data_IF_781519810201
#
_entry.id   IF_781519810201
#
_cell.length_a   1.000
_cell.length_b   1.000
_cell.length_c   1.000
_cell.angle_alpha   90.00
_cell.angle_beta   90.00
_cell.angle_gamma   90.00
#
_symmetry.space_group_name_H-M   'P 1'
#
loop_
_entity.id
_entity.type
_entity.pdbx_description
1 polymer ?
#
# COMPACT_ATOMS: atom_id res chain seq x y z
N UNK A 1 -6.89 9.58 14.07
CA UNK A 1 -6.03 9.96 13.49
C UNK A 1 -5.46 11.00 14.84
N UNK A 2 -3.96 10.63 15.17
CA UNK A 2 -3.47 11.89 16.27
C UNK A 2 -3.30 13.04 15.91
N UNK A 3 -3.39 12.96 15.39
CA UNK A 3 -2.89 14.90 14.04
C UNK A 3 -1.51 15.26 14.29
N UNK A 4 -0.63 13.96 14.37
CA UNK A 4 1.22 14.50 14.61
C UNK A 4 1.60 14.86 13.13
N UNK A 5 2.42 16.25 13.04
CA UNK A 5 3.07 16.82 12.24
C UNK A 5 4.36 16.35 11.83
N UNK A 6 4.47 15.58 10.36
CA UNK A 6 5.51 15.28 10.32
C UNK A 6 6.03 15.70 9.19
N UNK A 7 7.12 15.65 8.50
CA UNK A 7 8.22 15.71 7.18
C UNK A 7 8.62 14.60 6.62
N UNK A 8 8.70 14.43 5.50
CA UNK A 8 9.21 13.17 4.77
C UNK A 8 10.46 13.94 4.05
N UNK A 9 11.50 13.12 3.91
CA UNK A 9 13.17 13.54 3.49
C UNK A 9 13.70 12.07 2.63
N UNK A 10 13.47 12.49 1.28
CA UNK A 10 14.44 11.35 0.53
C UNK A 10 12.99 10.92 -0.25
N UNK A 11 13.38 10.99 -1.90
CA UNK A 11 12.23 10.25 -2.51
C UNK A 11 10.60 11.23 -2.57
N UNK A 12 9.97 10.96 -3.98
CA UNK A 12 9.03 11.56 -4.60
C UNK A 12 8.18 10.73 -3.23
N UNK A 13 7.08 11.82 -3.09
CA UNK A 13 5.88 11.58 -2.26
C UNK A 13 4.85 10.38 -3.16
N UNK A 14 4.57 9.35 -2.41
CA UNK A 14 3.08 8.48 -2.78
C UNK A 14 3.04 9.00 -3.96
N UNK A 15 2.24 9.93 -4.05
CA UNK A 15 1.13 10.40 -4.89
C UNK A 15 1.88 11.70 -5.87
N UNK A 16 3.50 11.93 -5.89
CA UNK A 16 4.17 12.80 -7.03
C UNK A 16 4.59 11.40 -7.50
N UNK A 17 4.99 10.07 -7.40
CA UNK A 17 5.04 9.02 -8.10
C UNK A 17 5.02 9.07 -9.43
N UNK A 18 5.64 9.01 -10.44
CA UNK A 18 5.06 9.13 -12.20
C UNK A 18 4.31 8.28 -12.71
N UNK A 19 4.40 7.26 -11.96
CA UNK A 19 3.36 5.99 -12.19
C UNK A 19 1.53 6.19 -11.24
N UNK A 20 2.02 6.76 -10.66
CA UNK A 20 0.95 7.02 -9.64
C UNK A 20 -0.38 8.49 -10.05
N UNK A 21 1.01 9.07 -10.72
CA UNK A 21 0.25 10.55 -11.25
C UNK A 21 -0.26 10.05 -12.60
N UNK A 22 0.47 8.65 -13.09
CA UNK A 22 -0.50 8.38 -14.38
C UNK A 22 -1.72 7.90 -13.89
N UNK A 23 -1.84 7.38 -12.97
CA UNK A 23 -2.58 5.95 -12.62
C UNK A 23 -4.19 7.17 -12.51
N UNK A 24 -3.90 8.30 -11.61
CA UNK A 24 -4.86 9.37 -10.97
C UNK A 24 -5.40 10.53 -12.13
N UNK A 25 -4.32 10.29 -12.83
CA UNK A 25 -5.03 11.35 -14.11
C UNK A 25 -6.45 10.20 -15.15
N UNK A 26 -5.81 8.96 -15.20
CA UNK A 26 -6.68 8.41 -15.49
C UNK A 26 -7.81 8.09 -14.70
N UNK A 27 -8.09 8.09 -13.15
CA UNK A 27 -9.37 7.96 -12.60
C UNK A 27 -10.10 9.48 -12.58
N UNK A 28 -9.24 11.36 -13.04
CA UNK A 28 -9.81 12.38 -13.07
C UNK A 28 -10.53 11.89 -14.49
N UNK A 29 -10.03 11.40 -15.82
CA UNK A 29 -10.99 11.18 -17.02
C UNK A 29 -12.07 10.73 -16.67
N UNK A 30 -12.43 9.55 -15.99
CA UNK A 30 -12.97 8.28 -15.58
C UNK A 30 -14.14 9.66 -14.72
N UNK A 31 -13.60 10.18 -13.78
CA UNK A 31 -14.76 11.14 -12.94
C UNK A 31 -14.98 12.56 -14.31
N UNK A 32 -14.59 12.70 -14.80
CA UNK A 32 -14.73 14.08 -16.27
C UNK A 32 -13.74 13.87 -17.62
N UNK A 33 -14.29 13.33 -17.84
CA UNK A 33 -13.50 13.10 -19.09
C UNK A 33 -13.24 14.86 -19.98
N UNK A 34 -13.32 15.53 -19.83
CA UNK A 34 -13.08 16.51 -20.18
C UNK A 34 -11.83 17.45 -19.73
N UNK A 35 -11.60 16.82 -18.56
CA UNK A 35 -9.92 17.13 -18.07
C UNK A 35 -8.51 17.09 -18.70
N UNK A 36 -8.73 18.03 -19.39
CA UNK A 36 -7.90 18.38 -20.78
C UNK A 36 -6.12 18.44 -20.28
N UNK A 37 -6.06 18.48 -18.98
CA UNK A 37 -4.39 17.80 -18.33
C UNK A 37 -4.31 16.72 -18.32
N UNK A 38 -5.42 16.01 -17.72
CA UNK A 38 -5.80 14.45 -17.55
C UNK A 38 -5.58 13.55 -18.68
N UNK A 39 -6.27 14.16 -19.72
CA UNK A 39 -6.05 13.71 -20.99
C UNK A 39 -4.72 13.74 -21.78
N UNK A 40 -4.02 14.73 -21.89
CA UNK A 40 -2.75 15.05 -22.39
C UNK A 40 -1.54 14.01 -21.39
N UNK A 41 -1.78 13.99 -20.39
CA UNK A 41 -0.89 13.09 -19.56
C UNK A 41 -1.00 11.64 -19.94
N UNK A 42 -2.04 11.15 -19.92
CA UNK A 42 -2.04 9.88 -20.39
C UNK A 42 -2.80 9.15 -21.38
N UNK A 43 -3.11 10.05 -22.60
CA UNK A 43 -3.42 9.39 -24.17
C UNK A 43 -2.17 8.49 -25.30
N UNK A 44 -0.67 9.03 -24.40
CA UNK A 44 -0.01 8.24 -24.84
C UNK A 44 0.67 6.87 -23.88
N UNK A 45 0.23 7.41 -22.56
CA UNK A 45 1.10 6.18 -21.79
C UNK A 45 -0.50 4.89 -21.42
N UNK A 46 0.28 4.08 -21.72
CA UNK A 46 0.81 3.47 -21.94
C UNK A 46 0.93 3.68 -23.67
N UNK A 47 2.78 3.46 -24.61
CA UNK A 47 2.69 3.77 -25.74
C UNK A 47 2.17 3.56 -26.27
N UNK A 48 0.94 4.01 -27.04
CA UNK A 48 -0.10 3.73 -28.18
C UNK A 48 0.45 4.68 -29.22
N UNK A 49 1.73 5.37 -29.78
CA UNK A 49 2.08 5.38 -30.85
C UNK A 49 1.65 7.42 -31.18
N UNK A 50 0.73 7.54 -30.28
CA UNK A 50 0.41 9.12 -30.12
C UNK A 50 1.86 10.06 -30.19
N UNK A 51 2.04 10.67 -31.42
CA UNK A 51 3.15 11.46 -31.08
C UNK A 51 2.96 13.02 -31.04
N UNK A 52 3.51 14.20 -30.26
CA UNK A 52 3.23 15.43 -30.21
C UNK A 52 3.14 16.09 -31.39
N UNK A 53 2.76 15.36 -32.96
CA UNK A 53 1.90 16.24 -33.64
C UNK A 53 0.87 16.01 -33.28
N UNK A 54 0.26 14.95 -33.17
CA UNK A 54 -1.47 14.60 -33.17
C UNK A 54 -1.80 15.44 -32.35
N UNK A 55 -1.76 15.63 -30.79
CA UNK A 55 -1.24 16.27 -29.75
C UNK A 55 -1.72 17.81 -30.00
N UNK A 56 -0.64 18.20 -30.52
CA UNK A 56 -0.78 19.38 -31.19
C UNK A 56 -1.57 19.76 -32.26
N UNK A 57 -2.15 18.79 -33.01
CA UNK A 57 -3.89 18.80 -33.80
C UNK A 57 -4.73 18.75 -33.05
N UNK A 58 -4.58 17.63 -31.77
CA UNK A 58 -5.98 18.51 -31.23
C UNK A 58 -6.06 19.30 -30.54
N UNK A 59 -5.42 19.84 -29.78
CA UNK A 59 -5.34 21.20 -29.59
C UNK A 59 -5.71 21.96 -30.32
N UNK A 60 -5.15 22.52 -31.90
CA UNK A 60 -5.65 23.18 -32.21
C UNK A 60 -7.27 23.33 -32.34
N UNK A 61 -8.17 21.98 -32.83
CA UNK A 61 -8.99 21.88 -32.82
C UNK A 61 -9.67 22.51 -31.52
N UNK A 62 -9.84 21.83 -30.36
CA UNK A 62 -9.90 22.03 -29.28
C UNK A 62 -10.10 23.69 -29.24
N UNK A 63 -9.05 24.55 -29.32
CA UNK A 63 -8.66 26.05 -29.09
C UNK A 63 -9.59 26.67 -30.33
N UNK A 64 -9.79 26.34 -31.75
CA UNK A 64 -10.65 26.99 -32.75
C UNK A 64 -12.10 26.82 -32.37
N UNK A 65 -12.73 25.47 -31.93
CA UNK A 65 -13.79 25.62 -31.51
C UNK A 65 -14.27 25.66 -30.29
N UNK A 66 -13.54 25.96 -29.28
CA UNK A 66 -14.08 25.97 -27.29
C UNK A 66 -14.17 24.76 -26.94
N UNK A 67 -13.64 24.01 -27.47
CA UNK A 67 -14.24 22.52 -26.82
C UNK A 67 -13.09 21.54 -26.09
N UNK A 68 -12.99 20.45 -25.10
CA UNK A 68 -12.42 19.92 -25.17
C UNK A 68 -11.36 19.23 -25.54
N UNK A 69 -10.48 18.71 -25.11
CA UNK A 69 -9.36 17.75 -26.03
C UNK A 69 -10.15 16.23 -26.42
N UNK A 70 -10.83 16.12 -25.30
CA UNK A 70 -11.81 14.60 -25.43
C UNK A 70 -12.82 14.87 -26.73
N UNK A 71 -13.29 15.99 -26.66
CA UNK A 71 -14.39 16.49 -27.70
C UNK A 71 -13.27 16.25 -29.01
N UNK A 72 -12.78 16.96 -29.29
CA UNK A 72 -11.89 17.12 -30.03
C UNK A 72 -11.11 16.26 -30.77
N UNK A 73 -10.74 14.88 -30.12
CA UNK A 73 -10.79 13.70 -30.00
C UNK A 73 -11.48 12.71 -30.80
N UNK A 74 -12.62 13.21 -29.74
CA UNK A 74 -13.95 11.97 -30.42
C UNK A 74 -14.24 12.91 -32.03
N UNK A 75 -14.21 13.96 -32.25
CA UNK A 75 -14.62 14.81 -33.58
C UNK A 75 -13.37 14.61 -34.84
N UNK A 76 -12.46 14.87 -34.15
CA UNK A 76 -11.65 14.47 -35.64
C UNK A 76 -11.75 12.52 -35.51
N UNK A 77 -11.95 11.81 -35.02
CA UNK A 77 -12.05 10.39 -35.23
C UNK A 77 -13.13 10.07 -35.95
N UNK A 78 -14.10 11.54 -36.25
CA UNK A 78 -15.48 11.12 -36.69
C UNK A 78 -15.66 11.71 -38.36
N UNK A 79 -14.47 12.63 -38.24
CA UNK A 79 -14.98 13.55 -39.46
C UNK A 79 -13.37 12.90 -40.12
N UNK A 80 -12.76 12.13 -40.01
CA UNK A 80 -11.92 11.38 -41.15
C UNK A 80 -10.79 12.69 -41.58
N UNK A 81 -10.67 13.54 -40.77
CA UNK A 81 -9.83 14.81 -40.86
C UNK A 81 -7.86 14.19 -40.71
N UNK A 82 -7.67 13.30 -40.40
CA UNK A 82 -6.41 12.61 -39.67
C UNK A 82 -6.31 10.98 -40.83
N UNK A 83 -5.10 10.54 -40.46
CA UNK A 83 -4.72 9.34 -41.01
C UNK A 83 -5.49 7.95 -40.22
N UNK A 84 -6.04 7.52 -41.50
CA UNK A 84 -6.60 6.02 -40.91
C UNK A 84 -5.55 5.42 -39.40
N UNK A 85 -4.53 5.47 -39.50
CA UNK A 85 -4.08 4.83 -38.39
C UNK A 85 -3.98 5.53 -37.03
N UNK A 86 -3.98 7.22 -37.28
CA UNK A 86 -4.44 8.00 -35.87
C UNK A 86 -6.18 7.72 -35.42
N UNK A 87 -6.71 7.94 -36.85
CA UNK A 87 -8.36 7.63 -35.57
C UNK A 87 -7.92 6.25 -34.82
N UNK A 88 -7.86 5.07 -35.78
CA UNK A 88 -7.42 3.63 -35.00
C UNK A 88 -7.17 3.85 -33.52
N UNK A 89 -6.14 4.70 -33.50
CA UNK A 89 -5.37 5.03 -32.29
C UNK A 89 -6.18 5.81 -31.02
N UNK A 90 -6.44 6.71 -32.03
CA UNK A 90 -7.49 7.89 -31.00
C UNK A 90 -8.53 6.76 -30.08
N UNK A 91 -9.38 5.91 -31.44
CA UNK A 91 -10.63 5.14 -30.96
C UNK A 91 -10.24 4.11 -29.84
N UNK A 92 -9.13 3.75 -30.00
CA UNK A 92 -8.47 2.74 -28.98
C UNK A 92 -8.32 3.35 -27.65
N UNK A 93 -7.73 4.52 -27.55
CA UNK A 93 -7.56 5.21 -25.93
C UNK A 93 -9.25 6.11 -25.55
N UNK A 94 -10.19 5.91 -26.73
CA UNK A 94 -11.39 6.48 -26.28
C UNK A 94 -12.69 5.27 -25.78
N UNK A 95 -12.46 3.97 -26.82
CA UNK A 95 -12.96 3.02 -26.39
C UNK A 95 -12.55 2.29 -24.67
N UNK A 96 -10.89 2.65 -24.17
CA UNK A 96 -10.60 2.02 -23.21
C UNK A 96 -11.13 2.78 -21.81
N UNK A 97 -11.17 4.12 -22.11
CA UNK A 97 -11.79 5.07 -21.21
C UNK A 97 -13.45 5.07 -20.82
N UNK A 98 -13.88 4.58 -21.98
CA UNK A 98 -15.52 4.47 -22.08
C UNK A 98 -15.75 2.87 -21.28
N UNK A 99 -14.80 1.98 -21.72
CA UNK A 99 -14.66 0.68 -20.93
C UNK A 99 -14.23 0.62 -19.09
N UNK A 100 -13.77 1.12 -19.19
CA UNK A 100 -13.44 1.38 -17.67
C UNK A 100 -14.33 2.30 -17.30
N UNK A 101 -15.05 3.06 -17.22
CA UNK A 101 -16.37 4.37 -17.23
C UNK A 101 -17.14 3.04 -16.66
N UNK A 102 -17.37 2.71 -17.35
CA UNK A 102 -18.69 1.37 -17.73
C UNK A 102 -18.82 0.38 -16.67
N UNK A 103 -17.45 -0.06 -16.59
CA UNK A 103 -17.07 -1.58 -15.86
C UNK A 103 -17.12 -1.03 -14.52
N UNK A 104 -17.02 0.67 -14.30
CA UNK A 104 -16.71 1.15 -12.83
C UNK A 104 -17.99 1.69 -12.06
N UNK A 105 -18.82 1.75 -13.04
CA UNK A 105 -20.63 2.08 -12.86
C UNK A 105 -21.06 1.39 -11.41
N UNK A 106 -21.44 1.97 -10.40
CA UNK A 106 -22.03 1.24 -9.18
C UNK A 106 -20.36 0.53 -8.18
N UNK A 107 -19.42 0.46 -8.29
CA UNK A 107 -18.30 -0.09 -7.81
C UNK A 107 -17.85 0.79 -6.62
N UNK A 108 -17.59 0.22 -5.92
CA UNK A 108 -16.74 1.00 -4.76
C UNK A 108 -15.57 1.57 -4.91
N UNK A 109 -14.78 2.84 -4.37
CA UNK A 109 -14.08 3.31 -4.42
C UNK A 109 -12.15 2.67 -5.17
N UNK A 110 -12.20 1.49 -3.89
CA UNK A 110 -11.23 0.54 -4.63
C UNK A 110 -11.04 -0.42 -5.68
N UNK A 111 -12.60 -0.80 -6.22
CA UNK A 111 -12.35 -1.31 -7.34
C UNK A 111 -12.78 -0.82 -8.64
N UNK A 112 -13.26 0.43 -8.45
CA UNK A 112 -12.81 1.75 -9.71
C UNK A 112 -11.46 2.24 -9.73
N UNK A 113 -10.66 2.17 -8.94
CA UNK A 113 -9.32 2.23 -8.76
C UNK A 113 -8.57 1.02 -9.32
N UNK A 114 -9.16 -0.37 -8.98
CA UNK A 114 -8.36 -1.17 -9.55
C UNK A 114 -8.96 -1.56 -11.23
N UNK A 115 -9.64 -1.17 -11.60
CA UNK A 115 -10.69 -1.08 -13.16
C UNK A 115 -9.33 -0.40 -13.69
N UNK A 116 -8.83 0.62 -13.25
CA UNK A 116 -8.05 1.15 -13.92
C UNK A 116 -7.12 0.93 -14.00
N UNK A 117 -6.24 0.67 -13.13
CA UNK A 117 -4.53 -0.15 -12.68
C UNK A 117 -4.84 -1.47 -13.80
N UNK A 118 -5.62 -2.00 -13.73
CA UNK A 118 -5.76 -3.24 -14.69
C UNK A 118 -6.13 -3.27 -16.32
N UNK A 119 -7.00 -2.06 -16.53
CA UNK A 119 -7.78 -2.27 -17.63
C UNK A 119 -7.26 -0.84 -18.47
N UNK A 120 -6.34 -0.36 -18.31
CA UNK A 120 -5.73 0.69 -18.92
C UNK A 120 -4.33 0.55 -19.19
N UNK A 121 -3.64 -0.67 -19.22
CA UNK A 121 -2.58 -1.28 -19.53
C UNK A 121 -1.39 -1.05 -19.04
N UNK A 122 -1.34 0.05 -17.99
CA UNK A 122 -0.23 0.32 -16.81
C UNK A 122 0.17 -0.16 -16.58
N UNK A 123 -0.07 -1.54 -15.52
CA UNK A 123 0.58 -2.74 -14.99
C UNK A 123 1.32 -3.34 -16.55
N UNK A 124 0.96 -3.85 -17.30
CA UNK A 124 1.44 -4.23 -18.48
C UNK A 124 2.78 -3.30 -19.10
N UNK A 125 2.47 -1.91 -19.24
CA UNK A 125 3.47 -1.20 -19.46
C UNK A 125 4.30 -1.17 -18.41
N UNK A 126 4.93 -1.22 -17.09
CA UNK A 126 6.08 -1.13 -16.27
C UNK A 126 5.92 -2.49 -16.48
N UNK A 127 5.70 -3.89 -16.16
CA UNK A 127 6.08 -5.15 -16.07
C UNK A 127 7.10 -5.55 -17.74
N UNK A 128 7.26 -4.72 -18.72
CA UNK A 128 7.88 -4.42 -19.44
C UNK A 128 8.98 -3.71 -19.50
N UNK A 129 9.11 -3.31 -18.49
CA UNK A 129 10.43 -2.42 -17.86
C UNK A 129 10.92 -3.38 -17.44
N UNK A 130 12.69 -3.43 -17.87
CA UNK A 130 13.28 -4.61 -17.14
C UNK A 130 13.71 -3.70 -15.91
N UNK A 131 14.11 -5.02 -14.73
CA UNK A 131 15.00 -4.68 -13.78
C UNK A 131 13.90 -4.38 -12.59
N UNK A 132 14.07 -4.19 -11.36
CA UNK A 132 13.66 -3.84 -10.48
C UNK A 132 12.69 -2.95 -10.33
N UNK A 133 12.99 -1.51 -11.21
CA UNK A 133 12.35 -0.49 -11.20
C UNK A 133 10.55 -0.48 -11.58
N UNK A 134 10.31 -1.66 -12.93
CA UNK A 134 9.41 -1.78 -13.64
C UNK A 134 8.36 -2.52 -12.36
N UNK A 135 8.88 -3.80 -11.61
CA UNK A 135 8.49 -4.09 -10.20
C UNK A 135 8.04 -3.18 -9.70
N UNK A 136 8.74 -2.42 -8.55
CA UNK A 136 8.47 -1.87 -7.71
C UNK A 136 7.23 -0.30 -8.12
N UNK A 137 7.40 -0.18 -9.97
CA UNK A 137 5.88 0.69 -10.52
C UNK A 137 5.09 -0.24 -10.12
N UNK A 138 4.87 -1.33 -10.68
CA UNK A 138 3.38 -2.36 -10.15
C UNK A 138 2.94 -2.40 -8.78
N UNK A 139 3.89 -2.44 -7.73
CA UNK A 139 4.17 -2.48 -6.46
C UNK A 139 3.28 -1.46 -6.25
N UNK A 140 3.79 -0.66 -6.65
CA UNK A 140 2.82 1.51 -6.17
C UNK A 140 1.74 1.34 -6.92
N UNK A 141 1.01 1.01 -8.02
CA UNK A 141 0.03 0.64 -8.41
C UNK A 141 -1.09 0.07 -8.02
N UNK A 142 -0.20 -1.33 -7.35
CA UNK A 142 -1.01 -1.87 -6.58
C UNK A 142 -1.65 -1.34 -4.86
N UNK A 143 -0.36 -0.87 -4.31
CA UNK A 143 -0.82 0.47 -2.96
C UNK A 143 -1.63 0.93 -3.26
N UNK A 144 -1.75 1.83 -4.76
CA UNK A 144 -2.97 2.77 -4.79
C UNK A 144 -4.16 2.27 -4.44
N UNK A 145 -4.36 1.08 -4.76
CA UNK A 145 -5.50 0.26 -4.51
C UNK A 145 -5.77 0.20 -3.21
N UNK A 146 -4.77 -0.17 -2.38
CA UNK A 146 -4.87 -0.52 -0.93
C UNK A 146 -5.32 0.86 -0.07
N UNK A 147 -4.73 2.03 -0.92
CA UNK A 147 -4.94 3.10 -0.12
C UNK A 147 -6.39 3.91 -0.54
N UNK A 148 -6.91 3.62 -2.48
CA UNK A 148 -8.53 3.42 -1.76
C UNK A 148 -9.07 3.24 -1.20
N UNK A 149 -8.73 1.70 -0.53
CA UNK A 149 -9.56 0.73 0.38
C UNK A 149 -9.70 1.11 1.47
N UNK A 150 -8.20 2.00 2.17
CA UNK A 150 -8.28 2.46 3.74
C UNK A 150 -8.57 4.06 3.58
N UNK A 151 -9.28 4.41 2.38
CA UNK A 151 -9.80 5.70 1.87
C UNK A 151 -10.99 6.08 3.22
N UNK A 152 -11.02 6.85 4.37
CA UNK A 152 -11.97 6.94 5.02
C UNK A 152 -12.26 8.35 5.14
N UNK A 153 -13.72 8.21 4.46
CA UNK A 153 -14.08 10.15 4.38
C UNK A 153 -15.62 10.42 5.46
N UNK A 154 -15.31 11.24 6.15
CA UNK A 154 -16.76 12.14 6.70
C UNK A 154 -17.84 11.81 5.42
N UNK A 155 -18.89 11.26 5.62
CA UNK A 155 -20.02 12.19 4.77
C UNK A 155 -20.63 13.38 5.36
N UNK A 156 -20.28 13.75 6.48
CA UNK A 156 -20.77 15.32 6.51
C UNK A 156 -19.87 16.12 6.39
N UNK A 157 -18.71 15.87 5.31
CA UNK A 157 -17.69 17.20 4.66
C UNK A 157 -17.99 17.08 3.55
N UNK A 158 -18.68 15.81 2.51
CA UNK A 158 -18.63 15.69 1.34
C UNK A 158 -19.53 16.87 0.53
N UNK A 159 -20.40 17.80 0.51
CA UNK A 159 -20.85 18.70 -0.08
C UNK A 159 -21.91 18.61 -1.16
N UNK A 160 -22.19 17.13 -1.50
CA UNK A 160 -22.62 16.48 -3.08
C UNK A 160 -21.46 16.22 -3.78
N UNK A 161 -20.01 15.89 -3.41
CA UNK A 161 -19.04 15.18 -4.18
C UNK A 161 -19.02 13.24 -3.62
N UNK A 162 -18.61 13.06 -4.80
CA UNK A 162 -18.59 11.27 -4.79
C UNK A 162 -17.52 11.07 -4.00
N UNK A 163 -17.34 9.83 -4.11
CA UNK A 163 -16.27 9.39 -3.13
C UNK A 163 -14.87 9.77 -3.76
N UNK A 164 -14.77 9.35 -5.53
CA UNK A 164 -13.82 9.30 -6.50
C UNK A 164 -12.93 10.71 -6.21
N UNK A 165 -14.59 11.82 -6.73
CA UNK A 165 -13.79 13.16 -5.82
C UNK A 165 -12.96 13.37 -4.70
N UNK A 166 -13.76 13.38 -3.63
CA UNK A 166 -12.82 13.45 -2.58
C UNK A 166 -11.26 12.57 -2.51
N UNK A 167 -11.76 11.14 -2.83
CA UNK A 167 -10.05 10.95 -2.57
C UNK A 167 -9.10 11.30 -3.76
N UNK A 168 -9.87 11.79 -5.23
CA UNK A 168 -8.89 12.92 -6.43
C UNK A 168 -8.18 14.37 -5.23
N UNK A 169 -9.19 14.66 -4.95
CA UNK A 169 -8.79 16.18 -3.76
C UNK A 169 -7.98 15.51 -2.81
N UNK A 170 -8.00 14.69 -1.95
CA UNK A 170 -7.38 14.18 -0.77
C UNK A 170 -5.88 13.66 -1.89
N UNK A 171 -5.65 13.39 -2.24
CA UNK A 171 -4.49 13.13 -3.71
C UNK A 171 -3.60 14.41 -3.94
N UNK A 172 -4.79 15.58 -4.09
CA UNK A 172 -4.01 16.43 -4.93
C UNK A 172 -3.30 17.03 -3.55
N UNK A 173 -4.22 17.25 -2.22
CA UNK A 173 -3.85 18.01 -1.21
C UNK A 173 -2.45 16.98 -0.75
N UNK A 174 -2.09 15.97 -0.47
CA UNK A 174 -1.09 15.05 -0.67
C UNK A 174 0.07 15.45 -1.07
N UNK A 175 -0.03 15.68 -2.51
CA UNK A 175 1.07 15.61 -3.18
C UNK A 175 1.29 17.23 -3.33
N UNK A 176 0.73 18.53 -2.61
CA UNK A 176 0.95 19.69 -2.67
C UNK A 176 1.18 20.31 -1.39
N UNK A 177 1.17 19.40 -0.09
CA UNK A 177 1.27 20.04 1.10
C UNK A 177 2.43 20.20 1.41
N UNK A 178 2.53 21.59 1.74
CA UNK A 178 3.24 22.76 2.25
C UNK A 178 4.20 21.46 2.88
N UNK A 179 5.74 21.21 3.00
CA UNK A 179 6.64 20.81 3.56
C UNK A 179 6.47 22.01 4.74
N UNK A 180 6.09 21.76 6.09
CA UNK A 180 5.98 22.37 7.21
C UNK A 180 7.47 23.35 7.34
N UNK A 181 6.88 24.28 7.98
CA UNK A 181 8.03 25.59 7.72
C UNK A 181 9.63 24.82 8.52
N UNK A 182 10.98 25.58 8.12
CA UNK A 182 12.15 24.33 8.26
C UNK A 182 12.03 24.81 10.02
N UNK A 183 11.24 24.73 10.81
CA UNK A 183 11.46 25.30 12.07
C UNK A 183 10.41 24.73 12.60
N UNK A 184 9.16 23.93 12.28
CA UNK A 184 8.25 23.36 13.17
C UNK A 184 8.45 21.99 13.64
N UNK A 185 8.05 21.54 14.69
CA UNK A 185 8.03 20.91 15.53
C UNK A 185 7.69 19.32 15.15
N UNK A 186 7.94 18.41 14.16
CA UNK A 186 7.66 17.47 13.67
C UNK A 186 8.34 16.20 13.71
N UNK A 187 7.96 15.28 13.27
CA UNK A 187 8.03 13.80 13.14
C UNK A 187 9.17 13.90 11.77
N UNK A 188 10.34 13.18 12.00
CA UNK A 188 10.85 13.37 10.79
C UNK A 188 10.66 11.84 10.46
N UNK A 189 10.41 11.92 8.90
CA UNK A 189 10.15 10.75 8.21
C UNK A 189 11.09 10.12 6.57
N UNK A 190 12.00 9.48 7.16
CA UNK A 190 12.97 9.08 6.23
C UNK A 190 13.30 7.59 6.11
N UNK A 191 14.11 7.52 4.37
CA UNK A 191 14.61 6.02 4.03
C UNK A 191 16.20 6.20 5.19
N UNK A 192 16.33 4.92 5.14
CA UNK A 192 17.65 4.50 6.00
C UNK A 192 18.98 4.92 5.69
N UNK A 193 18.68 5.18 3.84
CA UNK A 193 19.59 5.76 3.14
C UNK A 193 19.73 7.00 3.61
N UNK A 194 18.74 7.83 3.42
CA UNK A 194 18.75 9.31 2.97
C UNK A 194 19.07 9.45 4.79
N UNK A 195 19.11 8.86 5.63
CA UNK A 195 19.35 9.06 7.29
C UNK A 195 20.80 9.36 7.61
N UNK A 196 21.55 8.90 6.18
CA UNK A 196 23.18 8.84 6.31
C UNK A 196 23.51 10.21 6.54
N UNK A 197 24.67 10.49 7.50
CA UNK A 197 25.15 11.79 7.91
C UNK A 197 24.28 12.38 8.64
N UNK A 198 22.80 11.98 9.35
CA UNK A 198 21.95 13.10 10.34
C UNK A 198 22.49 11.98 11.54
N UNK A 199 21.84 12.75 12.74
CA UNK A 199 21.34 12.28 13.93
C UNK A 199 20.44 12.32 14.54
N UNK A 200 19.54 12.00 15.35
CA UNK A 200 18.75 12.36 15.88
C UNK A 200 18.44 11.95 17.44
N UNK A 201 17.83 12.47 18.70
CA UNK A 201 17.58 12.63 19.60
C UNK A 201 17.34 10.64 19.89
N UNK A 202 16.34 11.10 19.51
CA UNK A 202 15.14 9.51 18.78
C UNK A 202 15.02 8.84 17.58
N UNK A 203 14.98 7.68 17.80
CA UNK A 203 14.87 7.09 16.18
C UNK A 203 14.25 5.74 16.34
N UNK A 204 12.96 6.36 15.28
CA UNK A 204 12.11 4.97 15.21
C UNK A 204 12.56 4.13 14.10
N UNK A 205 13.29 2.76 13.42
CA UNK A 205 13.67 1.67 12.65
C UNK A 205 12.20 1.31 12.43
N UNK A 206 11.26 1.14 11.77
CA UNK A 206 10.22 0.75 11.74
C UNK A 206 10.28 -0.78 10.60
N UNK A 207 9.81 -1.81 10.83
CA UNK A 207 9.94 -2.85 9.49
C UNK A 207 11.24 -3.63 9.76
N UNK A 208 11.23 -4.16 10.67
CA UNK A 208 12.69 -4.88 11.33
C UNK A 208 12.40 -5.97 11.31
N UNK A 209 11.96 -6.62 9.93
CA UNK A 209 11.31 -8.23 9.97
C UNK A 209 11.98 -8.96 8.79
N UNK A 210 12.02 -10.17 9.07
CA UNK A 210 12.44 -11.06 7.36
C UNK A 210 11.60 -10.89 6.35
N UNK A 211 12.10 -10.88 5.10
CA UNK A 211 10.84 -10.62 3.92
C UNK A 211 10.86 -8.50 3.75
N UNK A 212 10.89 -8.05 4.76
CA UNK A 212 11.24 -6.51 4.16
C UNK A 212 12.42 -5.72 5.09
N UNK A 213 13.41 -6.36 6.07
CA UNK A 213 14.27 -5.86 6.24
C UNK A 213 15.51 -7.10 7.12
N UNK A 214 15.75 -7.97 6.61
CA UNK A 214 16.24 -7.43 4.93
C UNK A 214 15.14 -8.04 4.19
N UNK A 215 15.12 -7.48 2.74
CA UNK A 215 14.77 -7.99 1.79
C UNK A 215 14.48 -9.69 1.30
N UNK A 216 13.82 -9.90 0.41
CA UNK A 216 13.90 -11.79 0.46
C UNK A 216 15.03 -11.60 -0.63
N UNK A 217 14.89 -10.63 -1.72
CA UNK A 217 16.75 -10.92 -3.06
C UNK A 217 17.45 -10.59 -2.00
N UNK A 218 17.55 -9.57 -1.07
CA UNK A 218 19.14 -9.69 -0.08
C UNK A 218 19.02 -10.82 0.31
N UNK A 219 18.12 -11.64 1.09
CA UNK A 219 18.67 -12.87 1.82
C UNK A 219 19.10 -13.92 1.00
N UNK A 220 18.49 -14.11 -0.43
CA UNK A 220 19.24 -15.18 -1.50
C UNK A 220 20.46 -14.91 -1.96
N UNK A 221 21.11 -13.57 -1.87
CA UNK A 221 22.53 -12.67 -2.50
C UNK A 221 23.34 -12.59 -1.02
N UNK A 222 24.69 -13.21 -0.73
CA UNK A 222 25.30 -12.90 0.63
C UNK A 222 25.96 -11.20 0.19
N UNK A 223 26.19 -10.98 -0.82
CA UNK A 223 26.60 -9.30 -1.00
C UNK A 223 25.78 -8.52 -0.92
N UNK A 224 24.33 -8.73 -1.26
CA UNK A 224 23.21 -8.38 -0.56
C UNK A 224 22.90 -7.46 0.90
N UNK A 225 23.29 -9.35 1.59
CA UNK A 225 22.70 -9.31 2.64
C UNK A 225 23.94 -8.11 3.84
N UNK A 226 24.87 -8.32 3.17
CA UNK A 226 26.07 -7.43 3.92
C UNK A 226 25.57 -6.18 3.60
N UNK A 227 25.08 -5.48 2.36
CA UNK A 227 24.59 -4.22 2.23
C UNK A 227 24.11 -3.83 3.32
N UNK A 228 22.65 -4.19 3.22
CA UNK A 228 21.38 -4.38 4.33
C UNK A 228 22.14 -4.24 5.59
N UNK A 229 23.18 -5.00 5.92
CA UNK A 229 23.49 -5.20 7.14
C UNK A 229 24.13 -3.76 7.59
N UNK A 230 24.99 -3.47 7.03
CA UNK A 230 25.61 -2.07 6.86
C UNK A 230 24.26 -0.89 7.14
N UNK A 231 23.63 -1.04 6.28
CA UNK A 231 22.13 -0.16 5.91
C UNK A 231 21.49 -0.06 7.54
N UNK A 232 21.35 -1.17 8.28
CA UNK A 232 21.18 -0.98 8.89
C UNK A 232 21.66 -0.76 10.58
N UNK A 233 23.27 -0.68 10.13
CA UNK A 233 24.31 -0.32 10.95
C UNK A 233 23.90 1.47 10.97
N UNK A 234 24.28 1.90 9.68
CA UNK A 234 23.59 3.40 9.84
C UNK A 234 22.80 3.84 10.25
N UNK A 235 21.11 2.59 10.18
CA UNK A 235 20.17 3.48 11.05
C UNK A 235 19.87 3.22 12.70
N UNK A 236 20.99 2.55 13.33
CA UNK A 236 20.93 2.00 14.33
C UNK A 236 21.93 3.39 14.71
N UNK A 237 23.02 3.98 14.08
CA UNK A 237 24.08 5.05 14.68
C UNK A 237 23.54 6.09 14.47
N UNK A 238 22.50 6.29 13.85
CA UNK A 238 21.23 7.85 13.90
C UNK A 238 21.04 8.35 15.32
N UNK A 239 21.01 7.19 16.15
CA UNK A 239 20.28 7.64 17.27
C UNK A 239 21.37 8.18 18.44
N UNK A 240 21.22 8.96 18.73
CA UNK A 240 22.35 10.04 20.11
C UNK A 240 21.78 9.41 21.37
N UNK A 241 20.41 9.01 21.60
CA UNK A 241 19.95 8.92 23.29
C UNK A 241 18.89 7.57 23.01
N UNK A 242 18.00 7.27 22.27
CA UNK A 242 17.08 6.38 22.63
C UNK A 242 16.77 5.79 20.73
N UNK A 243 17.16 4.41 20.65
CA UNK A 243 16.58 3.56 19.65
C UNK A 243 15.42 2.45 19.53
N UNK A 244 14.42 2.70 18.98
CA UNK A 244 13.64 1.47 18.75
C UNK A 244 13.21 0.87 17.52
N UNK A 245 13.71 -0.02 17.70
CA UNK A 245 13.41 -1.21 16.60
C UNK A 245 12.15 -1.90 16.53
N UNK A 246 10.96 -1.66 15.75
CA UNK A 246 9.69 -2.56 15.48
C UNK A 246 9.71 -3.36 14.29
N UNK A 247 9.02 -3.96 14.86
CA UNK A 247 8.28 -5.43 13.31
C UNK A 247 6.77 -5.89 13.96
N UNK A 248 6.22 -6.28 12.50
CA UNK A 248 4.83 -6.54 12.98
C UNK A 248 4.44 -7.97 13.23
N UNK A 249 3.62 -8.42 13.90
CA UNK A 249 3.01 -9.92 13.87
C UNK A 249 2.40 -10.14 12.92
N UNK A 250 1.72 -9.34 12.29
CA UNK A 250 0.91 -9.29 10.81
C UNK A 250 0.56 -7.99 10.51
N UNK A 251 0.97 -8.39 9.72
CA UNK A 251 1.06 -7.13 8.15
C UNK A 251 -0.07 -8.19 6.91
N UNK A 252 -0.48 -7.19 6.43
CA UNK A 252 -1.39 -6.79 5.34
C UNK A 252 -0.67 -6.52 3.74
N UNK A 253 0.27 -7.21 3.00
CA UNK A 253 1.10 -6.81 1.73
C UNK A 253 -0.01 -6.90 0.77
N UNK A 254 -0.22 -6.31 -0.39
CA UNK A 254 -0.94 -6.78 -1.47
C UNK A 254 -2.27 -7.51 -1.55
N UNK A 255 -2.83 -7.47 -0.19
CA UNK A 255 -4.60 -7.90 0.19
C UNK A 255 -4.20 -9.18 0.48
N UNK A 256 -3.23 -9.77 0.85
CA UNK A 256 -2.97 -11.05 1.56
C UNK A 256 -2.15 -10.75 2.97
N UNK A 257 -3.09 -11.08 3.87
CA UNK A 257 -2.46 -11.44 5.55
C UNK A 257 -0.99 -12.47 5.50
N UNK A 258 0.16 -11.63 6.10
CA UNK A 258 1.56 -12.19 6.42
C UNK A 258 1.69 -12.47 7.40
N UNK A 259 2.32 -13.20 8.76
CA UNK A 259 3.18 -13.11 9.45
C UNK A 259 4.09 -13.57 9.46
N UNK A 260 5.00 -11.73 9.52
CA UNK A 260 6.50 -12.20 9.44
C UNK A 260 7.21 -12.06 10.89
N UNK A 261 8.55 -12.21 10.87
CA UNK A 261 9.35 -12.62 11.95
C UNK A 261 10.00 -11.74 11.80
N UNK A 262 10.82 -11.80 13.37
CA UNK A 262 11.43 -10.78 13.83
C UNK A 262 13.12 -10.82 12.57
N UNK A 263 13.64 -9.83 12.08
CA UNK A 263 14.21 -9.66 11.52
C UNK A 263 16.20 -10.21 12.25
N UNK A 264 16.64 -10.58 11.72
CA UNK A 264 18.07 -11.40 11.72
C UNK A 264 19.05 -10.29 12.57
N UNK A 265 18.60 -8.86 12.12
CA UNK A 265 19.72 -8.13 12.10
C UNK A 265 19.24 -7.60 13.78
N UNK A 266 17.99 -7.72 14.29
CA UNK A 266 17.59 -7.07 15.90
C UNK A 266 18.42 -8.81 16.41
N UNK A 267 18.49 -9.74 15.78
CA UNK A 267 19.07 -11.41 16.80
C UNK A 267 20.39 -10.94 17.17
N UNK A 268 20.51 -10.48 15.96
CA UNK A 268 22.86 -10.13 15.54
C UNK A 268 22.74 -9.42 17.05
N UNK A 269 21.68 -8.64 17.90
CA UNK A 269 22.32 -7.38 18.60
C UNK A 269 22.26 -8.19 20.04
N UNK A 270 23.34 -8.18 20.58
CA UNK A 270 23.10 -8.90 22.11
C UNK A 270 22.18 -8.69 23.24
N UNK A 271 21.21 -9.50 23.91
CA UNK A 271 20.08 -9.76 24.25
C UNK A 271 20.52 -8.60 25.96
N UNK A 272 21.55 -8.68 25.73
CA UNK A 272 21.71 -7.22 27.09
C UNK A 272 21.59 -6.22 27.14
N UNK A 273 21.34 -5.76 26.01
CA UNK A 273 21.70 -4.44 25.17
C UNK A 273 20.27 -3.86 24.88
N UNK A 274 19.17 -4.98 24.63
CA UNK A 274 17.53 -4.64 24.53
C UNK A 274 16.76 -4.93 25.56
N UNK A 275 15.74 -4.02 25.16
CA UNK A 275 14.71 -3.82 26.41
C UNK A 275 13.63 -4.43 25.41
N UNK A 276 13.20 -5.81 25.16
CA UNK A 276 11.99 -5.88 24.92
C UNK A 276 10.51 -5.16 25.30
N UNK A 277 9.71 -4.33 24.55
CA UNK A 277 8.55 -3.45 24.92
C UNK A 277 7.16 -4.24 24.23
N UNK A 278 6.72 -5.57 24.67
CA UNK A 278 5.02 -5.52 24.06
C UNK A 278 3.91 -4.92 24.45
N UNK A 279 3.93 -4.23 23.64
CA UNK A 279 2.31 -3.15 24.10
C UNK A 279 1.07 -4.35 24.34
N UNK A 280 1.06 -4.02 25.15
CA UNK A 280 -1.19 -4.95 25.63
C UNK A 280 -1.73 -4.73 24.19
N UNK A 281 -1.39 -5.29 23.20
CA UNK A 281 -2.46 -5.52 22.12
C UNK A 281 -3.93 -5.57 22.91
N UNK A 282 -4.87 -4.47 23.13
CA UNK A 282 -6.30 -4.52 23.00
C UNK A 282 -6.86 -4.56 21.76
N UNK A 283 -7.05 -5.84 21.33
CA UNK A 283 -7.52 -5.73 19.85
C UNK A 283 -8.97 -5.36 20.09
N UNK A 284 -9.17 -3.78 19.87
CA UNK A 284 -10.31 -3.52 19.45
C UNK A 284 -10.93 -3.72 17.99
N UNK A 285 -11.31 -5.30 17.86
CA UNK A 285 -12.38 -5.47 16.50
C UNK A 285 -13.48 -4.37 16.40
N UNK A 286 -13.58 -3.63 15.29
CA UNK A 286 -14.79 -2.83 15.03
C UNK A 286 -15.89 -3.90 15.26
N UNK A 287 -16.57 -3.68 15.99
CA UNK A 287 -18.06 -4.79 16.25
C UNK A 287 -18.72 -4.03 15.59
N UNK A 288 -19.17 -4.56 14.38
CA UNK A 288 -20.37 -4.39 13.50
C UNK A 288 -21.29 -5.00 14.12
N UNK A 289 -22.40 -3.93 14.64
CA UNK A 289 -23.65 -4.31 15.65
C UNK A 289 -24.71 -4.89 14.25
N UNK A 290 -24.61 -5.98 14.28
CA UNK A 290 -25.66 -6.88 13.73
C UNK A 290 -26.66 -7.27 14.99
N UNK A 291 -27.63 -6.17 14.80
CA UNK A 291 -28.52 -6.48 15.88
C UNK A 291 -29.26 -7.64 15.91
N UNK A 292 -29.09 -8.53 16.82
CA UNK A 292 -29.53 -9.97 16.76
C UNK A 292 -29.61 -10.85 18.02
N UNK A 293 -30.52 -10.30 19.24
CA UNK A 293 -30.26 -10.60 20.55
C UNK A 293 -30.25 -12.56 20.65
N UNK A 294 -28.93 -12.48 20.98
CA UNK A 294 -28.75 -13.69 22.23
C UNK A 294 -27.49 -13.20 22.80
N UNK A 295 -27.05 -13.09 24.00
CA UNK A 295 -26.63 -13.27 24.74
C UNK A 295 -25.30 -14.27 24.57
N UNK A 296 -23.80 -14.22 24.19
CA UNK A 296 -22.77 -15.11 24.11
C UNK A 296 -22.67 -15.85 25.32
N UNK A 297 -23.02 -17.10 25.78
CA UNK A 297 -22.36 -17.68 26.84
C UNK A 297 -21.20 -18.02 26.56
N UNK A 298 -20.15 -16.97 27.63
CA UNK A 298 -18.57 -17.43 28.04
C UNK A 298 -18.05 -18.77 27.61
N UNK A 299 -17.90 -19.49 26.61
CA UNK A 299 -17.27 -20.46 26.94
C UNK A 299 -15.97 -20.68 27.13
N UNK A 300 -15.60 -21.68 28.20
CA UNK A 300 -14.48 -21.44 28.87
C UNK A 300 -13.46 -22.77 27.89
N UNK A 301 -13.17 -22.12 27.08
CA UNK A 301 -11.77 -22.77 26.10
C UNK A 301 -10.47 -22.30 27.07
N UNK A 302 -9.91 -23.84 26.96
CA UNK A 302 -8.94 -24.19 27.82
C UNK A 302 -7.29 -22.66 27.65
N UNK A 303 -7.52 -22.39 26.47
CA UNK A 303 -6.36 -21.64 26.34
C UNK A 303 -7.04 -20.15 25.34
N UNK A 304 -6.60 -18.78 26.04
CA UNK A 304 -6.62 -17.70 25.21
C UNK A 304 -5.93 -17.49 24.48
N UNK A 305 -6.29 -16.99 23.06
CA UNK A 305 -6.32 -15.87 22.27
C UNK A 305 -5.11 -15.17 22.53
N UNK A 306 -3.76 -15.12 22.29
CA UNK A 306 -2.50 -14.01 22.54
C UNK A 306 -1.80 -14.84 23.54
N UNK A 307 -2.12 -16.10 24.09
CA UNK A 307 -1.60 -17.10 25.35
C UNK A 307 -0.15 -17.82 24.92
N UNK A 308 0.84 -17.39 25.42
CA UNK A 308 2.15 -17.95 25.50
C UNK A 308 2.11 -19.62 25.65
N UNK A 309 2.39 -20.85 25.13
CA UNK A 309 2.51 -21.75 25.20
C UNK A 309 3.58 -22.66 24.69
N UNK A 310 4.06 -23.62 25.30
CA UNK A 310 5.13 -24.80 25.01
C UNK A 310 4.32 -25.81 24.88
N UNK A 311 4.88 -26.57 23.51
CA UNK A 311 4.96 -28.02 22.93
C UNK A 311 5.73 -28.84 23.08
N UNK A 312 6.23 -29.59 23.50
CA UNK A 312 7.31 -30.42 23.69
C UNK A 312 8.25 -30.85 21.95
N UNK A 313 7.79 -30.65 21.15
CA UNK A 313 8.37 -30.81 19.86
C UNK A 313 8.42 -29.92 19.09
N UNK A 314 7.77 -28.48 19.13
CA UNK A 314 7.35 -27.33 18.78
C UNK A 314 8.17 -26.04 19.42
N UNK A 315 8.17 -26.33 20.90
CA UNK A 315 8.54 -25.39 21.49
C UNK A 315 8.03 -24.26 21.77
N UNK A 316 8.42 -23.26 22.16
CA UNK A 316 7.47 -21.83 22.49
C UNK A 316 6.69 -21.28 21.27
N UNK A 317 5.67 -21.35 21.15
CA UNK A 317 4.41 -20.18 20.36
C UNK A 317 3.42 -19.64 21.41
N UNK A 318 2.66 -18.85 20.40
CA UNK A 318 1.65 -17.68 20.32
C UNK A 318 0.13 -18.46 19.95
N UNK A 319 -1.05 -18.30 20.54
CA UNK A 319 -2.05 -18.93 20.34
C UNK A 319 -2.94 -17.69 19.57
N UNK A 320 -2.81 -18.15 18.56
CA UNK A 320 -3.97 -17.15 17.40
C UNK A 320 -4.91 -17.46 17.27
N UNK A 321 -5.83 -18.76 17.32
CA UNK A 321 -6.92 -19.16 17.16
C UNK A 321 -7.50 -19.97 18.00
N UNK A 322 -8.69 -20.23 18.46
CA UNK A 322 -9.52 -21.41 18.86
C UNK A 322 -10.45 -21.74 18.48
N UNK A 323 -10.62 -23.34 17.75
CA UNK A 323 -11.66 -23.29 16.98
C UNK A 323 -12.44 -24.84 17.73
N UNK A 324 -13.32 -25.24 17.66
CA UNK A 324 -14.49 -25.95 17.88
C UNK A 324 -14.81 -26.57 19.58
N UNK A 325 -15.60 -27.73 19.82
CA UNK A 325 -16.13 -27.58 21.51
C UNK A 325 -15.49 -28.85 21.56
N UNK A 326 -15.03 -29.16 22.83
CA UNK A 326 -15.13 -30.33 23.21
C UNK A 326 -13.77 -31.22 22.67
N UNK A 327 -14.03 -32.36 22.68
CA UNK A 327 -13.29 -33.30 21.90
C UNK A 327 -12.25 -32.68 20.52
N UNK A 328 -13.34 -31.64 19.84
CA UNK A 328 -12.91 -30.88 18.41
C UNK A 328 -12.41 -30.20 18.58
N UNK A 329 -11.97 -29.83 19.82
CA UNK A 329 -11.23 -28.14 20.18
C UNK A 329 -9.71 -28.40 19.46
N UNK A 330 -9.52 -27.44 19.03
CA UNK A 330 -8.46 -26.88 17.93
C UNK A 330 -8.00 -25.57 17.86
N UNK A 331 -6.81 -25.56 18.01
CA UNK A 331 -5.75 -24.40 18.56
C UNK A 331 -5.10 -24.22 17.16
N UNK A 332 -4.84 -22.79 16.87
CA UNK A 332 -3.67 -22.25 15.92
C UNK A 332 -2.43 -21.98 16.83
N UNK A 333 -1.47 -22.31 16.56
CA UNK A 333 -0.22 -21.61 17.37
C UNK A 333 0.92 -21.14 16.89
N UNK A 334 1.15 -20.13 16.55
CA UNK A 334 2.45 -19.47 15.70
C UNK A 334 3.48 -19.97 16.73
N UNK A 335 4.25 -21.34 16.32
CA UNK A 335 5.51 -21.06 17.03
C UNK A 335 6.88 -20.60 16.49
N UNK A 336 8.10 -20.40 17.19
CA UNK A 336 8.63 -19.46 17.10
C UNK A 336 9.69 -20.02 16.37
N UNK A 337 10.22 -21.59 16.24
CA UNK A 337 10.73 -22.62 15.13
C UNK A 337 10.34 -23.36 14.33
N UNK A 338 8.89 -22.80 14.44
CA UNK A 338 8.40 -23.88 12.90
C UNK A 338 7.28 -23.04 12.30
N UNK A 339 6.74 -22.47 12.84
CA UNK A 339 5.32 -21.17 12.17
C UNK A 339 4.23 -21.85 12.78
N UNK A 340 3.24 -21.51 11.95
CA UNK A 340 2.29 -21.63 12.25
C UNK A 340 1.60 -22.98 12.19
N UNK A 341 0.80 -23.94 13.11
CA UNK A 341 0.57 -25.26 13.26
C UNK A 341 -1.09 -25.38 14.02
N UNK A 342 -2.03 -25.95 13.46
CA UNK A 342 -2.92 -26.23 13.96
C UNK A 342 -2.72 -27.39 14.72
N UNK A 343 -3.46 -27.24 15.93
CA UNK A 343 -3.40 -27.92 16.71
C UNK A 343 -4.55 -28.73 17.66
N UNK A 344 -4.76 -30.05 17.76
CA UNK A 344 -6.17 -30.58 18.18
C UNK A 344 -6.01 -30.54 19.68
N UNK A 345 -6.54 -30.33 20.49
CA UNK A 345 -6.34 -30.35 22.08
C UNK A 345 -6.31 -31.22 22.86
N UNK A 346 -7.21 -31.99 22.27
CA UNK A 346 -7.45 -33.43 22.56
C UNK A 346 -6.03 -34.37 22.52
N UNK A 347 -4.93 -33.85 21.31
CA UNK A 347 -3.72 -34.50 21.26
C UNK A 347 -2.39 -33.96 21.80
N UNK A 348 -2.48 -32.47 21.63
CA UNK A 348 -1.42 -31.54 21.52
C UNK A 348 -1.38 -31.36 23.30
N UNK A 349 -0.28 -31.54 23.61
CA UNK A 349 0.35 -31.59 25.40
C UNK A 349 0.71 -30.18 25.31
N UNK A 350 -0.07 -29.54 24.91
CA UNK A 350 0.22 -27.54 25.25
C UNK A 350 0.31 -27.50 26.83
N UNK A 351 1.56 -26.92 26.79
CA UNK A 351 1.19 -26.02 28.31
C UNK A 351 1.27 -24.46 28.23
N UNK A 352 0.75 -24.06 28.75
CA UNK A 352 0.79 -22.44 29.47
C UNK A 352 1.89 -21.83 30.08
N UNK A 353 2.62 -21.26 29.62
CA UNK A 353 4.01 -20.07 29.82
C UNK A 353 3.21 -18.86 30.50
N UNK A 354 3.68 -18.73 31.55
CA UNK A 354 3.24 -17.45 32.67
C UNK A 354 3.87 -16.15 31.59
#
# INVERSE_FOLDING_TARGET
KRNINYRIYGGLRFFERAEIKNALAYLHLIANANNDAAFERVINIPNRGIGPKTIEDLRSVARDERISLWQAASKVVTSGAVTARTVRVLNSFIDVINNVVEQAEGLALYEKVQQVVEHTGLIDFHKKEKGEKGEARVENLQELVNAARQFDYEEDNAEGLNELDLFLAHAALESGETQGDQYDDCVQLMTLHSAKGLEFKLVFIVGVEEGLFPSPRSIEDPGRLEEERRLCYVGITRAMQILYLSYAESRRIYGRDTYPTCSRFIKEIPSEQIQEIRMGATISRPVSVAKSGRSPRLQKTAFQLGQRVSHAKFGEGVVLQVEGEGAQERVQVNFTAVGMKWLMLAYAKLEAIA
#
